data_IF_242245532054
#
_entry.id   IF_242245532054
#
_cell.length_a   1.000
_cell.length_b   1.000
_cell.length_c   1.000
_cell.angle_alpha   90.00
_cell.angle_beta   90.00
_cell.angle_gamma   90.00
#
_symmetry.space_group_name_H-M   'P 1'
#
loop_
_entity.id
_entity.type
_entity.pdbx_description
1 polymer ?
#
# COMPACT_ATOMS: atom_id res chain seq x y z
N UNK A 1 2.92 -7.55 12.23
CA UNK A 1 3.46 -7.21 11.11
C UNK A 1 3.70 -8.78 10.39
N UNK A 2 3.69 -8.72 9.15
CA UNK A 2 3.87 -10.26 8.33
C UNK A 2 4.92 -10.34 7.62
N UNK A 3 5.59 -10.87 7.22
CA UNK A 3 6.65 -11.26 6.33
C UNK A 3 6.84 -10.20 5.14
N UNK A 4 7.99 -9.30 5.41
CA UNK A 4 8.56 -8.34 4.45
C UNK A 4 8.57 -9.40 2.69
N UNK A 5 7.91 -8.47 1.66
CA UNK A 5 7.85 -8.71 0.05
C UNK A 5 8.75 -7.56 -0.64
N UNK A 6 9.64 -7.98 -1.57
CA UNK A 6 10.33 -6.95 -2.53
C UNK A 6 9.83 -7.09 -3.31
N UNK A 7 8.97 -6.12 -4.20
CA UNK A 7 8.16 -5.75 -5.20
C UNK A 7 9.82 -5.48 -6.51
N UNK A 8 10.12 -5.97 -7.67
CA UNK A 8 10.92 -4.98 -8.41
C UNK A 8 10.70 -5.08 -9.47
N UNK A 9 11.25 -4.30 -10.32
CA UNK A 9 10.69 -4.00 -11.85
C UNK A 9 12.19 -4.21 -12.72
N UNK A 10 12.40 -4.52 -13.69
CA UNK A 10 13.32 -4.46 -14.88
C UNK A 10 12.84 -4.02 -15.85
N UNK A 11 13.36 -2.66 -16.23
CA UNK A 11 13.16 -2.82 -17.59
C UNK A 11 14.52 -3.30 -18.65
N UNK A 12 13.90 -3.21 -19.94
CA UNK A 12 15.46 -3.85 -20.69
C UNK A 12 16.24 -2.29 -21.38
N UNK A 13 15.19 -1.20 -21.52
CA UNK A 13 15.53 -0.03 -21.09
C UNK A 13 15.06 1.23 -20.23
N UNK A 14 16.30 2.38 -19.99
CA UNK A 14 15.74 3.19 -19.05
C UNK A 14 13.91 4.40 -19.72
N UNK A 15 13.11 3.79 -18.61
CA UNK A 15 11.50 4.06 -18.78
C UNK A 15 11.68 4.50 -17.43
N UNK A 16 10.11 5.55 -18.13
CA UNK A 16 9.35 6.24 -16.38
C UNK A 16 8.09 5.57 -16.57
N UNK A 17 7.63 4.22 -15.50
CA UNK A 17 7.26 3.45 -14.94
C UNK A 17 5.92 4.16 -13.82
N UNK A 18 5.21 3.71 -13.43
CA UNK A 18 4.23 4.06 -12.42
C UNK A 18 3.89 2.64 -12.57
N UNK A 19 3.42 2.33 -11.31
CA UNK A 19 2.81 1.07 -10.27
C UNK A 19 1.23 1.53 -10.00
N UNK A 20 -0.13 0.99 -10.94
CA UNK A 20 -1.45 1.70 -10.15
C UNK A 20 -1.44 0.50 -8.75
N UNK A 21 -2.22 1.28 -7.66
CA UNK A 21 -2.36 0.11 -6.58
C UNK A 21 -3.48 -0.07 -6.91
N UNK A 22 -4.33 -1.47 -6.26
CA UNK A 22 -5.61 -1.65 -6.55
C UNK A 22 -6.09 -2.33 -5.39
N UNK A 23 -7.18 -2.00 -4.72
CA UNK A 23 -7.08 -2.79 -3.44
C UNK A 23 -8.48 -3.49 -4.30
N UNK A 24 -8.36 -5.56 -4.49
CA UNK A 24 -8.90 -5.68 -4.79
C UNK A 24 -10.33 -6.41 -3.33
N UNK A 25 -10.12 -5.80 -2.54
CA UNK A 25 -11.03 -6.09 -1.09
C UNK A 25 -11.37 -4.57 -0.57
N UNK A 26 -11.92 -3.93 -1.28
CA UNK A 26 -12.06 -2.17 -1.18
C UNK A 26 -13.65 -2.48 -1.10
N UNK A 27 -14.41 -3.39 -0.74
CA UNK A 27 -15.98 -3.56 -0.60
C UNK A 27 -15.70 -3.86 1.33
N UNK A 28 -14.51 -4.23 2.15
CA UNK A 28 -14.28 -4.16 3.16
C UNK A 28 -13.18 -3.64 3.75
N UNK A 29 -13.16 -2.39 2.51
CA UNK A 29 -12.39 -1.52 3.98
C UNK A 29 -12.52 -0.78 4.82
N UNK A 30 -12.41 -0.18 5.66
CA UNK A 30 -13.07 0.27 6.50
C UNK A 30 -12.04 1.63 7.06
N UNK A 31 -13.09 2.35 8.01
CA UNK A 31 -12.06 3.58 8.39
C UNK A 31 -11.78 3.86 9.75
N UNK A 32 -10.80 4.92 9.94
CA UNK A 32 -9.98 5.21 11.04
C UNK A 32 -11.44 5.69 12.24
N UNK A 33 -12.99 6.17 11.79
CA UNK A 33 -13.61 6.32 12.42
C UNK A 33 -14.24 4.72 13.18
N UNK A 34 -14.08 3.78 12.09
CA UNK A 34 -14.17 2.29 12.68
C UNK A 34 -13.66 1.78 13.87
N UNK A 35 -12.36 2.80 13.99
CA UNK A 35 -11.60 1.96 15.10
C UNK A 35 -11.79 2.81 16.59
N UNK A 36 -11.89 2.13 17.76
CA UNK A 36 -12.44 3.23 19.28
C UNK A 36 -10.98 4.30 19.30
N UNK A 37 -11.38 4.95 19.90
CA UNK A 37 -11.05 6.33 19.79
C UNK A 37 -9.64 6.38 20.80
N UNK A 38 -9.09 5.21 20.89
CA UNK A 38 -7.95 4.80 21.85
C UNK A 38 -6.87 3.82 20.52
N UNK A 39 -7.24 3.69 19.43
CA UNK A 39 -6.77 2.53 18.74
C UNK A 39 -5.65 3.14 17.64
N UNK A 40 -4.81 2.29 17.86
CA UNK A 40 -3.31 2.86 17.58
C UNK A 40 -2.77 3.41 15.88
N UNK A 41 -4.15 3.17 15.07
CA UNK A 41 -3.97 3.80 13.63
C UNK A 41 -3.62 4.75 13.75
N UNK A 42 -2.34 5.55 13.29
CA UNK A 42 -1.72 6.67 13.11
C UNK A 42 -2.27 6.58 11.08
N UNK A 43 -2.66 5.75 10.56
CA UNK A 43 -2.95 5.64 8.95
C UNK A 43 -4.28 6.47 8.53
N UNK A 44 -3.60 7.24 7.62
CA UNK A 44 -5.11 7.62 6.53
C UNK A 44 -6.03 6.71 6.44
N UNK A 45 -7.55 7.01 6.11
CA UNK A 45 -8.08 6.00 5.58
C UNK A 45 -7.83 5.48 4.50
N UNK A 46 -7.19 6.98 3.03
CA UNK A 46 -6.40 6.05 1.57
C UNK A 46 -5.35 5.23 2.30
N UNK A 47 -4.56 4.77 3.52
CA UNK A 47 -3.98 3.58 3.81
C UNK A 47 -4.27 2.79 4.25
N UNK A 48 -5.43 2.45 4.42
CA UNK A 48 -6.54 1.15 4.88
C UNK A 48 -6.90 0.32 3.68
N UNK A 49 -6.09 -0.85 3.57
CA UNK A 49 -7.03 -2.00 2.41
C UNK A 49 -8.18 -2.97 3.32
N UNK A 50 -9.01 -3.20 2.32
CA UNK A 50 -9.76 -4.17 3.19
C UNK A 50 -9.07 -5.31 3.34
N UNK A 51 -9.71 -5.97 4.45
CA UNK A 51 -9.23 -7.69 5.11
C UNK A 51 -10.22 -8.56 5.02
N UNK A 52 -11.52 -8.47 4.22
CA UNK A 52 -12.47 -9.61 4.23
C UNK A 52 -13.50 -9.23 5.24
N UNK A 53 -14.39 -10.00 5.28
CA UNK A 53 -15.68 -9.89 6.15
C UNK A 53 -15.72 -11.50 6.76
N UNK A 54 -16.73 -11.21 8.10
CA UNK A 54 -16.64 -12.46 8.86
C UNK A 54 -17.56 -13.34 8.11
N UNK A 55 -18.24 -14.31 8.94
CA UNK A 55 -19.88 -14.91 8.45
C UNK A 55 -20.69 -14.62 8.81
N UNK A 56 -20.87 -13.53 9.88
CA UNK A 56 -21.73 -12.50 9.75
C UNK A 56 -21.82 -10.98 8.80
N UNK A 57 -20.71 -11.37 7.80
CA UNK A 57 -20.78 -9.87 6.75
C UNK A 57 -20.48 -8.94 7.41
N UNK A 58 -19.22 -9.12 8.40
CA UNK A 58 -19.22 -7.62 9.13
C UNK A 58 -17.45 -7.61 8.73
N UNK A 59 -16.84 -6.61 8.26
CA UNK A 59 -15.83 -6.05 8.10
C UNK A 59 -14.88 -6.57 9.39
N UNK A 60 -13.36 -7.01 8.76
CA UNK A 60 -12.59 -7.82 10.49
C UNK A 60 -11.37 -7.06 10.69
N UNK A 61 -11.45 -5.58 9.71
CA UNK A 61 -9.98 -5.27 10.10
C UNK A 61 -9.51 -4.05 8.57
N UNK A 62 -8.28 -4.06 9.15
CA UNK A 62 -7.73 -3.32 8.00
C UNK A 62 -5.95 -3.82 7.79
N UNK A 63 -5.52 -4.15 6.24
CA UNK A 63 -4.49 -4.24 6.03
C UNK A 63 -3.90 -2.80 5.34
N UNK A 64 -2.64 -2.26 5.91
CA UNK A 64 -1.76 -1.46 5.45
C UNK A 64 -0.36 -2.15 5.17
N UNK A 65 0.07 -1.32 4.18
CA UNK A 65 1.97 -1.43 3.72
C UNK A 65 2.70 -0.52 3.75
N UNK A 66 4.08 -0.66 4.66
CA UNK A 66 4.82 -0.02 4.97
C UNK A 66 6.24 -0.43 3.64
N UNK A 67 6.25 0.86 3.45
CA UNK A 67 7.27 0.91 2.32
C UNK A 67 8.90 0.88 2.34
N UNK A 68 9.99 0.28 2.39
CA UNK A 68 10.64 0.29 2.64
C UNK A 68 12.03 0.13 1.57
N UNK A 69 13.40 0.47 1.70
CA UNK A 69 14.28 -0.05 0.87
C UNK A 69 14.48 0.17 -0.18
N UNK A 70 13.93 1.59 -0.45
CA UNK A 70 13.36 1.77 -1.88
C UNK A 70 15.41 2.11 -2.81
N UNK A 71 15.15 1.50 -3.72
CA UNK A 71 16.01 1.91 -5.23
C UNK A 71 15.56 1.52 -6.37
N UNK A 72 16.93 2.74 -7.43
CA UNK A 72 16.84 2.83 -8.60
C UNK A 72 17.81 2.69 -8.56
N UNK A 73 17.83 2.21 -9.61
CA UNK A 73 19.35 1.29 -10.34
C UNK A 73 20.38 1.24 -9.49
N UNK A 74 20.36 0.41 -8.46
CA UNK A 74 20.93 -0.02 -7.63
C UNK A 74 21.19 1.25 -6.33
N UNK A 75 20.86 2.67 -6.71
CA UNK A 75 21.01 3.48 -5.70
C UNK A 75 19.69 3.62 -4.92
N UNK A 76 19.86 4.52 -3.55
CA UNK A 76 18.91 4.81 -2.85
C UNK A 76 17.67 5.74 -3.57
N UNK A 77 16.46 5.44 -3.22
CA UNK A 77 15.73 6.56 -3.99
C UNK A 77 14.43 6.64 -3.18
N UNK A 78 13.21 7.44 -3.33
CA UNK A 78 12.13 7.94 -2.98
C UNK A 78 10.92 7.53 -3.55
N UNK A 79 9.85 7.03 -3.12
CA UNK A 79 8.67 6.57 -3.34
C UNK A 79 8.10 7.85 -3.81
N UNK A 80 7.40 8.17 -5.02
CA UNK A 80 6.64 9.26 -5.91
C UNK A 80 4.94 8.81 -5.70
N UNK A 81 4.28 9.28 -5.13
CA UNK A 81 2.47 9.13 -5.55
C UNK A 81 2.07 10.07 -6.10
N UNK A 82 0.70 9.33 -6.49
CA UNK A 82 0.32 10.47 -7.69
C UNK A 82 -1.63 9.71 -7.40
N UNK A 83 -2.25 10.57 -7.96
CA UNK A 83 -3.77 10.22 -8.11
C UNK A 83 -4.35 10.05 -9.59
N UNK A 84 -3.49 10.78 -10.48
CA UNK A 84 -3.77 11.07 -12.18
C UNK A 84 -2.51 11.25 -12.91
N UNK A 85 -1.44 10.46 -12.43
CA UNK A 85 -0.43 10.21 -13.70
C UNK A 85 0.35 11.84 -13.55
N UNK A 86 -0.18 12.74 -13.16
CA UNK A 86 0.32 13.95 -13.86
C UNK A 86 1.18 14.91 -12.69
N UNK A 87 0.36 14.48 -11.38
CA UNK A 87 1.13 15.45 -10.52
C UNK A 87 1.58 14.67 -9.39
N UNK A 88 2.49 14.71 -9.44
CA UNK A 88 3.47 13.48 -8.43
C UNK A 88 3.97 14.21 -6.99
N UNK A 89 3.65 13.90 -6.00
CA UNK A 89 4.55 14.09 -4.60
C UNK A 89 5.24 13.31 -3.70
N UNK A 90 6.30 13.14 -3.24
CA UNK A 90 6.71 12.54 -2.46
C UNK A 90 6.21 12.17 -0.93
N UNK A 91 6.45 10.60 -1.81
CA UNK A 91 5.26 10.05 -0.09
C UNK A 91 6.15 9.94 1.43
N UNK A 92 5.99 10.95 1.91
CA UNK A 92 7.01 10.94 3.13
C UNK A 92 6.91 10.26 4.56
N UNK A 93 5.38 9.72 4.45
CA UNK A 93 4.27 8.78 5.49
C UNK A 93 5.65 7.18 5.06
N UNK A 94 6.25 7.18 3.99
CA UNK A 94 6.25 5.56 3.80
C UNK A 94 5.11 4.56 3.69
N UNK A 95 3.82 4.69 3.41
CA UNK A 95 2.68 4.04 3.95
C UNK A 95 2.07 4.33 2.52
N UNK A 96 1.93 2.84 1.77
CA UNK A 96 0.88 2.83 0.56
C UNK A 96 -0.48 3.25 0.38
N UNK A 97 -0.78 4.15 -0.39
CA UNK A 97 -2.28 4.37 -0.34
C UNK A 97 -3.11 3.33 -1.12
N UNK A 98 -4.46 3.00 -0.80
CA UNK A 98 -5.35 1.91 -1.20
C UNK A 98 -5.69 2.25 -2.63
N UNK A 99 -5.40 3.49 -3.22
CA UNK A 99 -5.73 3.94 -4.55
C UNK A 99 -4.78 4.75 -5.13
N UNK A 100 -4.51 5.03 -6.27
CA UNK A 100 -3.72 5.59 -6.91
C UNK A 100 -2.77 4.98 -7.66
N UNK A 101 -1.26 5.78 -7.91
CA UNK A 101 -0.21 5.37 -8.33
C UNK A 101 1.26 5.74 -7.48
N UNK A 102 2.35 5.36 -7.70
CA UNK A 102 2.70 5.44 -7.13
C UNK A 102 4.08 4.73 -8.14
N UNK A 103 5.46 5.38 -7.87
CA UNK A 103 6.67 5.36 -8.94
C UNK A 103 7.78 5.98 -7.94
N UNK A 104 9.19 6.15 -8.82
CA UNK A 104 10.46 6.06 -8.05
C UNK A 104 10.78 7.19 -8.18
N UNK A 105 11.67 8.26 -7.57
CA UNK A 105 12.53 9.36 -7.93
C UNK A 105 13.50 9.35 -7.65
N UNK A 106 15.13 9.95 -7.86
CA UNK A 106 16.45 9.77 -7.41
C UNK A 106 17.05 10.85 -6.13
N UNK A 107 15.43 11.75 -6.11
CA UNK A 107 15.56 13.11 -5.02
C UNK A 107 14.41 13.30 -4.27
N UNK A 108 14.48 14.01 -3.15
CA UNK A 108 13.32 13.29 -2.16
C UNK A 108 12.41 15.16 -2.85
N UNK A 109 13.13 16.24 -3.64
CA UNK A 109 12.63 17.22 -3.98
C UNK A 109 11.98 17.15 -5.02
N UNK A 110 11.90 15.63 -6.04
CA UNK A 110 11.42 15.85 -7.32
C UNK A 110 10.33 15.92 -7.41
N UNK A 111 9.63 16.56 -8.30
CA UNK A 111 8.21 16.85 -8.73
C UNK A 111 8.07 15.76 -10.25
N UNK A 112 8.50 15.32 -10.67
CA UNK A 112 7.87 13.63 -11.13
C UNK A 112 8.91 12.61 -11.27
N UNK A 113 8.77 11.45 -11.57
CA UNK A 113 9.09 10.09 -11.46
C UNK A 113 10.63 10.39 -12.76
N UNK A 114 11.54 9.34 -11.91
CA UNK A 114 13.02 9.50 -12.66
C UNK A 114 12.79 8.36 -13.20
N UNK A 115 13.15 7.92 -14.69
CA UNK A 115 13.72 7.23 -15.53
C UNK A 115 14.37 6.04 -14.65
N UNK A 116 14.57 4.81 -14.86
CA UNK A 116 15.64 3.46 -14.48
C UNK A 116 15.27 2.37 -15.57
N UNK A 117 16.51 1.93 -15.31
CA UNK A 117 16.32 0.72 -16.08
C UNK A 117 15.77 -0.74 -14.83
N UNK A 118 16.08 -0.62 -13.39
CA UNK A 118 16.09 -1.63 -12.65
C UNK A 118 15.46 -0.42 -10.86
N UNK A 119 14.03 -1.01 -10.72
CA UNK A 119 13.50 -0.60 -9.74
C UNK A 119 13.29 -1.51 -8.43
N UNK A 120 13.18 -1.11 -7.26
CA UNK A 120 13.08 -2.07 -6.43
C UNK A 120 12.23 -1.52 -4.85
N UNK A 121 11.09 -2.20 -4.25
CA UNK A 121 10.77 -1.56 -2.93
C UNK A 121 10.56 -2.57 -2.35
N UNK A 122 10.50 -2.73 -1.00
CA UNK A 122 9.93 -3.79 0.39
C UNK A 122 8.89 -3.50 0.89
N UNK A 123 8.08 -4.25 0.56
CA UNK A 123 6.49 -4.44 1.09
C UNK A 123 6.37 -4.63 2.41
N UNK A 124 6.08 -4.24 3.15
CA UNK A 124 5.90 -4.97 4.48
C UNK A 124 4.42 -4.60 5.66
N UNK A 125 3.69 -5.96 5.03
CA UNK A 125 2.27 -5.76 5.57
C UNK A 125 2.43 -5.50 7.15
N UNK A 126 1.14 -4.91 7.29
CA UNK A 126 0.91 -4.65 8.66
C UNK A 126 -0.56 -4.77 8.81
N UNK A 127 -1.32 -5.53 9.65
CA UNK A 127 -2.98 -5.73 10.43
C UNK A 127 -3.44 -5.63 11.54
N UNK A 128 -4.37 -4.57 11.24
CA UNK A 128 -5.09 -4.42 12.77
C UNK A 128 -6.56 -4.96 12.19
N UNK A 129 -6.98 -5.38 13.69
CA UNK A 129 -7.85 -5.93 13.57
C UNK A 129 -9.18 -5.41 14.79
N UNK A 130 -10.32 -5.54 14.80
CA UNK A 130 -11.08 -5.17 16.10
C UNK A 130 -10.87 -5.77 17.29
N UNK A 131 -11.36 -5.63 18.52
CA UNK A 131 -11.29 -6.21 19.59
C UNK A 131 -12.37 -7.43 19.00
N UNK A 132 -11.70 -8.43 20.03
CA UNK A 132 -12.27 -10.16 20.12
C UNK A 132 -13.60 -9.71 20.13
N UNK A 133 -14.19 -9.36 21.03
CA UNK A 133 -15.44 -9.12 21.43
C UNK A 133 -16.47 -9.11 19.72
N UNK A 134 -15.93 -8.24 18.99
CA UNK A 134 -16.47 -8.11 17.66
C UNK A 134 -16.82 -9.28 16.74
N UNK A 135 -15.93 -10.30 16.63
CA UNK A 135 -15.84 -11.57 16.02
C UNK A 135 -17.00 -12.50 16.63
N UNK A 136 -18.03 -13.47 16.06
CA UNK A 136 -18.79 -14.56 16.06
C UNK A 136 -17.70 -15.47 17.18
N UNK A 137 -18.13 -15.87 18.01
CA UNK A 137 -17.33 -17.22 19.05
C UNK A 137 -17.73 -18.22 18.33
N UNK A 138 -16.31 -18.89 18.62
CA UNK A 138 -16.44 -20.35 18.43
C UNK A 138 -16.23 -20.49 16.67
N UNK A 139 -15.90 -19.74 16.34
CA UNK A 139 -16.02 -19.56 14.41
C UNK A 139 -14.54 -19.30 14.32
N UNK A 140 -13.89 -19.71 13.22
CA UNK A 140 -12.49 -19.24 12.08
C UNK A 140 -13.31 -17.98 11.30
N UNK A 141 -11.74 -17.22 11.49
CA UNK A 141 -12.45 -16.12 10.68
C UNK A 141 -11.22 -15.73 9.88
N UNK A 142 -11.19 -15.63 8.62
CA UNK A 142 -10.23 -15.87 7.35
C UNK A 142 -9.91 -14.16 7.05
N UNK A 143 -8.45 -14.08 6.98
CA UNK A 143 -8.25 -13.04 6.86
C UNK A 143 -7.69 -12.94 5.45
N UNK A 144 -8.13 -12.13 4.52
CA UNK A 144 -8.44 -12.31 2.92
C UNK A 144 -8.19 -10.92 2.23
N UNK A 145 -7.05 -10.28 2.59
CA UNK A 145 -6.48 -9.02 1.70
C UNK A 145 -5.76 -9.51 0.68
N UNK A 146 -5.98 -8.44 -0.40
CA UNK A 146 -5.06 -8.89 -1.65
C UNK A 146 -5.43 -7.72 -2.18
N UNK A 147 -3.95 -7.09 -2.44
CA UNK A 147 -3.78 -5.96 -3.57
C UNK A 147 -3.17 -6.24 -4.87
N UNK A 148 -3.47 -5.44 -6.16
CA UNK A 148 -2.58 -6.12 -7.57
C UNK A 148 -2.41 -4.80 -7.65
N UNK A 149 -0.67 -4.71 -8.16
CA UNK A 149 -0.32 -3.71 -8.70
C UNK A 149 -0.25 -3.67 -10.15
N UNK A 150 -0.40 -2.80 -10.95
CA UNK A 150 -0.41 -2.93 -12.81
C UNK A 150 0.75 -1.68 -12.86
N UNK A 151 1.14 -2.15 -13.88
CA UNK A 151 2.72 -1.51 -14.37
C UNK A 151 1.92 -0.88 -15.24
N UNK A 152 2.11 0.46 -15.46
CA UNK A 152 1.69 1.85 -16.23
C UNK A 152 2.94 2.59 -16.73
N UNK A 153 3.18 2.46 -18.45
CA UNK A 153 4.45 3.90 -18.64
C UNK A 153 3.82 5.07 -18.66
N UNK A 154 4.80 5.71 -18.41
CA UNK A 154 4.08 7.11 -18.36
C UNK A 154 4.97 7.87 -19.59
#
# INVERSE_FOLDING_TARGET
MGSSVTLGLNCDAASNVALQVTDNRASSAITNADFPANSPSNMADSELFGLGKDSASNNIGALGFMLTDVKLDSASAYIMQSTDKSTWTTLESGILQNNGYISVAATSSATSPSSFTTASVTLTPGITLFEASRYPSGEETTLDGSVTFTVNYL
#
